data_IF_320780445970
#
_entry.id   IF_320780445970
#
_cell.length_a   1.000
_cell.length_b   1.000
_cell.length_c   1.000
_cell.angle_alpha   90.00
_cell.angle_beta   90.00
_cell.angle_gamma   90.00
#
_symmetry.space_group_name_H-M   'P 1'
#
loop_
_entity.id
_entity.type
_entity.pdbx_description
1 polymer ?
#
# COMPACT_ATOMS: atom_id res chain seq x y z
N UNK A 1 6.97 16.12 0.70
CA UNK A 1 7.59 15.17 0.15
C UNK A 1 6.88 14.02 -0.44
N UNK A 2 6.62 13.38 -1.39
CA UNK A 2 5.73 12.64 -2.04
C UNK A 2 6.20 11.57 -1.96
N UNK A 3 5.61 10.15 -1.25
CA UNK A 3 6.12 9.02 -0.98
C UNK A 3 6.27 8.10 -2.17
N UNK A 4 5.97 8.84 -3.45
CA UNK A 4 6.34 7.81 -4.82
C UNK A 4 7.16 8.71 -5.71
N UNK A 5 7.84 9.87 -5.21
CA UNK A 5 8.99 10.13 -6.15
C UNK A 5 10.21 9.57 -6.00
N UNK A 6 10.40 9.08 -5.02
CA UNK A 6 11.44 7.96 -4.25
C UNK A 6 11.58 6.77 -5.42
N UNK A 7 10.25 6.03 -5.82
CA UNK A 7 9.83 5.22 -6.36
C UNK A 7 10.26 5.35 -8.21
N UNK A 8 9.53 6.56 -8.29
CA UNK A 8 9.44 6.81 -9.53
C UNK A 8 10.79 7.45 -10.46
N UNK A 9 12.27 7.73 -9.05
CA UNK A 9 12.94 8.11 -9.99
C UNK A 9 13.87 6.80 -10.58
N UNK A 10 13.75 5.38 -9.80
CA UNK A 10 14.40 3.94 -10.32
C UNK A 10 13.52 3.36 -11.45
N UNK A 11 13.37 3.04 -12.18
CA UNK A 11 13.41 1.91 -13.17
C UNK A 11 13.14 0.69 -12.48
N UNK A 12 11.85 0.70 -11.94
CA UNK A 12 11.13 -0.51 -11.23
C UNK A 12 10.02 -1.10 -12.27
N UNK A 13 11.07 -2.44 -12.55
CA UNK A 13 9.83 -3.12 -13.85
C UNK A 13 9.40 -4.23 -13.54
N UNK A 14 7.96 -4.11 -13.39
CA UNK A 14 7.13 -5.54 -12.83
C UNK A 14 7.22 -6.94 -13.74
N UNK A 15 6.56 -7.18 -14.04
CA UNK A 15 5.41 -8.66 -14.48
C UNK A 15 5.50 -7.82 -16.00
N UNK A 16 5.64 -8.29 -17.29
CA UNK A 16 5.71 -8.21 -18.44
C UNK A 16 6.23 -6.42 -19.15
N UNK A 17 7.26 -6.36 -18.08
CA UNK A 17 8.18 -5.13 -17.91
C UNK A 17 7.61 -4.03 -17.78
N UNK A 18 6.23 -4.16 -17.26
CA UNK A 18 5.56 -2.89 -16.90
C UNK A 18 6.65 -1.95 -15.50
N UNK A 19 6.28 -0.93 -16.21
CA UNK A 19 7.02 0.17 -15.21
C UNK A 19 6.00 0.83 -13.42
N UNK A 20 6.62 0.82 -12.91
CA UNK A 20 6.24 1.27 -11.68
C UNK A 20 5.46 2.66 -11.97
N UNK A 21 5.95 3.79 -12.88
CA UNK A 21 5.52 4.67 -13.13
C UNK A 21 4.41 4.64 -14.29
N UNK A 22 4.19 3.81 -14.91
CA UNK A 22 3.11 3.46 -15.79
C UNK A 22 1.73 2.98 -14.57
N UNK A 23 2.03 2.39 -13.89
CA UNK A 23 0.88 1.39 -12.83
C UNK A 23 1.00 2.79 -11.85
N UNK A 24 1.23 3.61 -11.48
CA UNK A 24 0.91 4.62 -10.92
C UNK A 24 0.70 5.79 -11.07
N UNK A 25 0.32 6.20 -12.80
CA UNK A 25 0.19 7.14 -13.52
C UNK A 25 -0.87 7.78 -13.02
N UNK A 26 -1.78 7.12 -12.63
CA UNK A 26 -3.38 8.12 -12.00
C UNK A 26 -3.24 8.23 -10.36
N UNK A 27 -2.31 7.44 -9.88
CA UNK A 27 -1.70 7.54 -8.33
C UNK A 27 -1.56 6.83 -7.75
N UNK A 28 -0.89 6.56 -6.59
CA UNK A 28 -0.07 5.32 -5.79
C UNK A 28 -1.09 4.30 -5.69
N UNK A 29 -0.84 3.14 -6.04
CA UNK A 29 -1.77 1.81 -6.13
C UNK A 29 -1.40 0.66 -4.88
N UNK A 30 -1.78 0.39 -4.34
CA UNK A 30 -0.78 -0.72 -3.28
C UNK A 30 -2.39 -1.55 -2.34
N UNK A 31 -1.55 -2.80 -2.15
CA UNK A 31 -2.37 -3.31 -0.90
C UNK A 31 -1.69 -3.24 0.62
N UNK A 32 -2.42 -2.51 1.22
CA UNK A 32 -2.10 -2.67 2.84
C UNK A 32 -0.79 -1.67 2.98
N UNK A 33 -0.85 -1.20 1.55
CA UNK A 33 0.96 -0.08 2.00
C UNK A 33 2.05 -0.71 1.65
N UNK A 34 1.86 -2.27 1.42
CA UNK A 34 3.08 -3.51 1.50
C UNK A 34 3.30 -3.81 0.32
N UNK A 35 2.69 -4.16 -0.88
CA UNK A 35 2.80 -4.63 -1.53
C UNK A 35 2.18 -4.10 -3.28
N UNK A 36 1.91 -4.34 -4.46
CA UNK A 36 2.27 -3.23 -5.65
C UNK A 36 1.24 -4.84 -6.71
N UNK A 37 0.59 -4.43 -7.47
CA UNK A 37 0.08 -5.78 -7.93
C UNK A 37 1.04 -5.70 -9.42
N UNK A 38 0.87 -6.82 -9.90
CA UNK A 38 2.37 -6.59 -11.01
C UNK A 38 3.53 -6.60 -10.68
N UNK A 39 3.76 -6.48 -9.57
CA UNK A 39 5.21 -6.29 -8.91
C UNK A 39 5.54 -7.72 -7.76
N UNK A 40 5.82 -8.78 -8.04
CA UNK A 40 5.60 -9.98 -7.04
C UNK A 40 7.14 -9.48 -6.18
N UNK A 41 6.74 -10.33 -5.48
CA UNK A 41 7.70 -9.94 -4.43
C UNK A 41 8.60 -9.11 -4.00
N UNK A 42 7.92 -7.71 -4.57
CA UNK A 42 8.02 -6.18 -3.94
C UNK A 42 7.70 -5.94 -3.12
N UNK A 43 8.43 -5.74 -1.96
CA UNK A 43 8.00 -5.15 -0.40
C UNK A 43 8.30 -3.45 -0.27
N UNK A 44 7.04 -2.74 -0.08
CA UNK A 44 6.86 -1.70 0.37
C UNK A 44 6.98 -1.09 2.12
N UNK A 45 7.62 -0.70 2.78
CA UNK A 45 7.57 -0.22 3.73
C UNK A 45 7.17 1.58 4.10
N UNK A 46 6.23 1.50 4.90
CA UNK A 46 5.44 2.97 4.78
C UNK A 46 5.10 3.25 3.75
N UNK A 47 4.79 2.67 2.79
CA UNK A 47 4.32 2.69 1.74
C UNK A 47 2.91 3.54 1.56
N UNK A 48 2.35 3.78 0.19
CA UNK A 48 0.74 4.67 0.24
C UNK A 48 -0.32 3.77 0.65
N UNK A 49 -1.26 4.07 0.94
CA UNK A 49 -1.95 3.21 1.77
C UNK A 49 -1.97 2.95 3.38
N UNK A 50 -0.95 2.84 3.70
CA UNK A 50 -0.38 2.36 5.24
C UNK A 50 -0.51 3.71 6.15
N UNK A 51 -0.38 3.18 7.29
CA UNK A 51 -0.55 4.13 8.59
C UNK A 51 1.13 5.54 8.72
N UNK A 52 0.60 6.76 8.59
CA UNK A 52 1.96 7.63 8.32
C UNK A 52 1.31 8.67 9.21
N UNK A 53 0.80 9.15 8.83
CA UNK A 53 0.73 10.90 9.48
C UNK A 53 -0.25 11.04 10.78
N UNK A 54 -1.30 10.18 11.12
CA UNK A 54 -1.70 10.00 12.92
C UNK A 54 -0.86 8.82 13.26
N UNK A 55 0.20 8.51 13.15
CA UNK A 55 0.48 7.57 13.86
C UNK A 55 2.40 7.56 14.50
N UNK A 56 2.97 6.83 15.15
CA UNK A 56 4.31 6.58 15.67
C UNK A 56 4.81 6.39 14.07
N UNK A 57 5.29 6.91 13.34
CA UNK A 57 6.57 5.94 11.81
C UNK A 57 6.89 4.87 12.22
N UNK A 58 7.97 4.99 13.29
CA UNK A 58 8.77 3.55 14.25
C UNK A 58 7.91 2.90 14.20
N UNK A 59 6.66 2.57 14.93
CA UNK A 59 5.96 1.98 15.36
C UNK A 59 5.05 1.09 14.00
N UNK A 60 5.24 1.92 13.00
CA UNK A 60 4.48 1.13 11.29
C UNK A 60 5.46 0.62 10.70
N UNK A 61 6.79 0.78 11.29
CA UNK A 61 8.16 0.50 10.43
C UNK A 61 8.01 -0.90 10.90
N UNK A 62 8.02 -0.72 12.39
CA UNK A 62 8.63 -1.66 13.12
C UNK A 62 7.39 -3.13 12.52
N UNK A 63 5.94 -2.69 12.70
CA UNK A 63 5.06 -3.88 12.14
C UNK A 63 5.37 -4.30 10.86
N UNK A 64 5.67 -3.64 9.84
CA UNK A 64 6.22 -3.62 8.42
C UNK A 64 6.53 -4.47 8.46
N UNK A 65 8.37 -4.37 9.22
CA UNK A 65 9.04 -4.94 8.89
C UNK A 65 8.85 -6.67 9.64
N UNK A 66 8.41 -6.60 10.87
CA UNK A 66 7.70 -7.95 11.25
C UNK A 66 6.96 -8.75 10.20
N UNK A 67 5.63 -8.52 9.77
CA UNK A 67 5.15 -8.75 9.06
C UNK A 67 5.58 -9.45 7.63
N UNK A 68 6.49 -8.79 6.98
CA UNK A 68 7.32 -8.66 5.36
C UNK A 68 8.18 -10.09 6.41
N UNK A 69 9.29 -10.39 7.18
CA UNK A 69 9.52 -10.86 7.47
C UNK A 69 8.94 -12.56 7.91
N UNK A 70 7.81 -12.37 8.39
CA UNK A 70 6.68 -13.67 8.88
C UNK A 70 6.43 -13.88 7.24
N UNK A 71 5.93 -12.98 6.39
CA UNK A 71 5.67 -12.96 5.04
C UNK A 71 6.75 -14.01 4.52
N UNK A 72 7.43 -13.61 4.61
CA UNK A 72 8.96 -14.81 3.91
C UNK A 72 9.20 -15.77 4.22
N UNK A 73 9.48 -16.19 5.31
CA UNK A 73 9.14 -17.18 6.26
C UNK A 73 7.99 -18.31 5.76
N UNK A 74 6.89 -17.56 6.05
CA UNK A 74 5.93 -18.72 5.14
C UNK A 74 5.89 -18.93 4.01
N UNK A 75 6.92 -18.12 3.07
CA UNK A 75 6.89 -17.99 1.07
C UNK A 75 8.02 -19.55 1.33
N UNK A 76 8.84 -19.48 2.24
CA UNK A 76 9.72 -20.41 1.89
C UNK A 76 9.85 -21.93 2.54
N UNK A 77 8.70 -21.78 4.18
CA UNK A 77 8.08 -22.94 4.54
C UNK A 77 7.19 -23.91 3.40
N UNK A 78 6.35 -23.22 3.08
CA UNK A 78 5.53 -23.83 1.79
C UNK A 78 6.33 -23.75 0.36
N UNK A 79 6.71 -23.59 0.35
CA UNK A 79 7.80 -23.50 -1.06
C UNK A 79 7.60 -23.16 -1.85
N UNK A 80 6.80 -21.34 -2.16
CA UNK A 80 6.30 -20.43 -2.60
C UNK A 80 7.11 -19.28 -2.95
N UNK A 81 7.43 -19.56 -4.88
CA UNK A 81 8.54 -18.39 -4.93
C UNK A 81 8.04 -17.25 -5.28
N UNK A 82 6.56 -17.03 -5.15
CA UNK A 82 6.39 -15.66 -5.83
C UNK A 82 4.91 -15.16 -5.10
N UNK A 83 5.18 -13.99 -4.19
CA UNK A 83 3.59 -13.25 -4.05
C UNK A 83 3.24 -12.45 -4.51
N UNK A 84 2.33 -11.77 -5.18
CA UNK A 84 1.65 -10.79 -5.05
C UNK A 84 0.26 -9.85 -4.70
N UNK A 85 -0.23 -9.11 -4.94
CA UNK A 85 -1.54 -8.85 -4.86
C UNK A 85 -2.31 -8.84 -5.52
N UNK A 86 -4.00 -9.40 -5.66
CA UNK A 86 -4.75 -9.07 -6.47
C UNK A 86 -5.03 -7.64 -6.96
N UNK A 87 -5.06 -7.78 -8.39
CA UNK A 87 -5.94 -6.40 -8.34
C UNK A 87 -6.82 -5.76 -7.91
N UNK A 88 -7.97 -6.56 -7.49
CA UNK A 88 -9.63 -6.45 -6.76
C UNK A 88 -8.77 -6.29 -5.31
N UNK A 89 -7.99 -7.08 -4.64
CA UNK A 89 -7.27 -6.47 -3.10
C UNK A 89 -7.10 -4.94 -3.15
N UNK A 90 -6.74 -4.48 -4.01
CA UNK A 90 -5.77 -3.76 -4.33
C UNK A 90 -6.58 -2.45 -4.58
N UNK A 91 -7.80 -2.67 -5.03
CA UNK A 91 -8.86 -1.47 -5.77
C UNK A 91 -9.89 -1.55 -4.29
N UNK A 92 -10.08 -2.89 -3.47
CA UNK A 92 -11.14 -2.79 -2.31
C UNK A 92 -10.07 -1.97 -1.09
N UNK A 93 -8.76 -2.21 -1.08
CA UNK A 93 -7.90 -1.42 -0.09
C UNK A 93 -8.32 0.01 -0.35
N UNK A 94 -7.74 0.53 -1.53
CA UNK A 94 -7.85 1.81 -1.75
C UNK A 94 -8.93 2.44 -1.47
N UNK A 95 -10.59 1.98 -1.85
CA UNK A 95 -11.71 2.06 -1.38
C UNK A 95 -11.71 2.59 -0.07
N UNK A 96 -11.45 1.53 0.91
CA UNK A 96 -11.58 1.37 2.60
C UNK A 96 -10.44 2.69 2.69
N UNK A 97 -9.27 2.31 1.73
CA UNK A 97 -7.97 4.30 2.90
C UNK A 97 -9.51 5.45 2.47
N UNK A 98 -9.84 5.33 1.31
CA UNK A 98 -10.76 7.14 1.04
C UNK A 98 -11.41 6.66 1.87
N UNK A 99 -12.62 5.90 2.26
CA UNK A 99 -13.64 5.63 3.05
C UNK A 99 -13.72 5.77 4.69
N UNK A 100 -12.59 5.37 5.63
CA UNK A 100 -11.97 5.74 6.83
C UNK A 100 -10.87 7.25 6.38
N UNK A 101 -10.84 7.70 5.47
CA UNK A 101 -10.99 9.12 5.67
C UNK A 101 -11.93 10.18 5.37
N UNK A 102 -12.90 9.60 5.01
CA UNK A 102 -14.24 10.54 4.43
C UNK A 102 -14.10 11.26 6.06
N UNK A 103 -15.02 12.62 6.23
CA UNK A 103 -14.81 13.39 6.92
C UNK A 103 -14.22 14.12 8.03
N UNK A 104 -12.72 13.46 7.52
CA UNK A 104 -11.89 13.87 8.18
C UNK A 104 -11.62 15.63 7.52
N UNK A 105 -10.70 16.73 8.20
CA UNK A 105 -10.70 17.76 7.72
C UNK A 105 -9.75 17.65 6.10
N UNK A 106 -8.69 16.36 6.49
CA UNK A 106 -7.90 16.66 5.18
C UNK A 106 -8.45 16.10 3.70
N UNK A 107 -9.67 15.49 4.06
CA UNK A 107 -10.78 15.62 2.61
C UNK A 107 -11.69 16.74 2.13
N UNK A 108 -11.94 17.37 3.25
CA UNK A 108 -12.38 18.81 3.04
C UNK A 108 -12.28 19.75 1.98
N UNK A 109 -12.96 19.33 0.92
CA UNK A 109 -13.20 20.43 -0.33
C UNK A 109 -12.69 21.26 -0.10
N UNK A 110 -12.40 22.54 0.51
CA UNK A 110 -11.83 23.86 0.45
C UNK A 110 -10.15 23.52 1.12
N UNK A 111 -9.82 22.07 1.29
CA UNK A 111 -8.32 21.82 1.33
C UNK A 111 -7.48 21.42 0.49
N UNK A 112 -6.61 22.02 0.34
CA UNK A 112 -5.71 21.53 -1.14
C UNK A 112 -4.63 20.55 -0.54
N UNK A 113 -4.91 19.44 0.07
CA UNK A 113 -4.30 18.76 1.05
C UNK A 113 -2.84 18.14 0.10
N UNK A 114 -2.11 18.03 0.34
CA UNK A 114 -0.86 17.24 -0.22
C UNK A 114 -1.26 15.71 -0.39
N UNK A 115 -1.55 15.52 0.90
CA UNK A 115 -2.06 13.99 0.69
C UNK A 115 -3.12 13.13 -0.11
N UNK A 116 -3.73 14.63 -0.98
CA UNK A 116 -5.00 14.27 -1.74
C UNK A 116 -4.59 14.29 -2.93
N UNK A 117 -2.87 14.73 -3.04
CA UNK A 117 -2.52 15.04 -4.54
C UNK A 117 -3.22 16.53 -5.14
N UNK A 118 -4.04 17.04 -4.23
CA UNK A 118 -4.77 18.10 -4.78
C UNK A 118 -4.18 19.58 -5.04
N UNK A 119 -2.63 19.42 -4.68
CA UNK A 119 -1.92 20.51 -4.67
C UNK A 119 -1.52 20.29 -6.34
N UNK A 120 -1.74 20.23 -6.85
CA UNK A 120 -1.41 19.29 -8.33
C UNK A 120 -2.21 19.20 -9.17
N UNK A 121 -2.63 20.40 -10.31
CA UNK A 121 -3.61 20.39 -11.06
C UNK A 121 -3.95 19.45 -11.94
N UNK A 122 -4.91 18.89 -12.42
CA UNK A 122 -5.29 18.05 -13.15
C UNK A 122 -4.97 16.32 -12.47
N UNK A 123 -4.61 16.06 -11.80
CA UNK A 123 -4.47 14.90 -10.63
C UNK A 123 -5.66 14.20 -9.77
N UNK A 124 -5.72 13.44 -10.10
CA UNK A 124 -6.99 12.48 -9.04
C UNK A 124 -6.63 12.72 -8.18
N UNK A 125 -8.14 13.32 -6.80
CA UNK A 125 -7.87 13.27 -5.41
C UNK A 125 -7.57 11.37 -4.82
N UNK A 126 -6.59 11.14 -4.60
CA UNK A 126 -6.18 10.10 -4.35
C UNK A 126 -6.01 10.47 -2.53
N UNK A 127 -6.99 9.89 -1.46
CA UNK A 127 -6.00 9.68 0.23
C UNK A 127 -4.83 8.58 0.24
N UNK A 128 -3.49 8.84 0.21
CA UNK A 128 -2.52 8.35 0.44
C UNK A 128 -2.39 7.81 1.77
N UNK A 129 -2.32 8.42 2.97
CA UNK A 129 -2.38 7.62 4.57
C UNK A 129 -3.19 7.03 4.75
N UNK A 130 -3.09 5.43 5.06
CA UNK A 130 -4.36 5.06 6.52
C UNK A 130 -4.39 5.97 7.55
N UNK A 131 -5.61 6.10 7.61
CA UNK A 131 -6.51 7.01 8.55
C UNK A 131 -7.01 6.40 10.20
N UNK A 132 -7.04 5.29 10.16
CA UNK A 132 -7.62 3.94 10.53
C UNK A 132 -7.72 4.14 12.15
N UNK A 133 -5.76 4.42 12.15
CA UNK A 133 -5.10 3.96 13.58
C UNK A 133 -4.50 2.92 12.99
N UNK A 134 -3.27 2.64 13.50
CA UNK A 134 -2.26 1.38 13.73
C UNK A 134 -2.72 0.49 14.22
N UNK A 135 -3.66 0.39 15.65
CA UNK A 135 -4.02 -1.41 16.07
C UNK A 135 -5.45 -1.77 15.05
N UNK A 136 -5.73 -0.88 14.24
CA UNK A 136 -7.10 -1.62 13.50
C UNK A 136 -6.48 -1.78 12.06
N UNK A 137 -5.11 -1.44 11.44
CA UNK A 137 -4.58 -2.04 10.59
C UNK A 137 -3.67 -3.06 10.90
N UNK A 138 -3.00 -3.06 11.39
CA UNK A 138 -2.45 -4.09 12.48
C UNK A 138 -3.42 -5.82 12.45
N UNK A 139 -4.50 -5.32 13.13
CA UNK A 139 -5.54 -6.24 12.88
C UNK A 139 -5.92 -6.67 11.76
N UNK A 140 -6.39 -5.81 10.35
CA UNK A 140 -6.94 -6.38 9.31
C UNK A 140 -5.49 -7.08 9.01
N UNK A 141 -4.27 -6.78 9.09
CA UNK A 141 -3.13 -7.32 8.21
C UNK A 141 -2.92 -8.92 8.99
N UNK A 142 -3.29 -9.08 10.47
CA UNK A 142 -3.19 -10.54 11.10
C UNK A 142 -4.39 -10.85 10.55
N UNK A 143 -5.71 -10.47 9.97
CA UNK A 143 -6.58 -11.50 9.54
C UNK A 143 -5.86 -11.86 7.72
N UNK A 144 -5.71 -11.21 7.64
CA UNK A 144 -5.15 -11.57 6.12
C UNK A 144 -4.16 -12.87 5.96
N UNK A 145 -3.21 -12.63 7.31
CA UNK A 145 -2.13 -13.99 7.15
C UNK A 145 -3.11 -14.62 7.52
N UNK A 146 -4.31 -15.02 8.78
CA UNK A 146 -4.72 -15.97 9.12
C UNK A 146 -5.96 -16.42 8.22
N UNK A 147 -6.02 -15.73 7.26
CA UNK A 147 -6.77 -16.27 6.05
C UNK A 147 -6.02 -17.25 5.14
N UNK A 148 -4.72 -17.08 5.24
CA UNK A 148 -3.78 -17.61 4.19
C UNK A 148 -2.86 -16.69 3.48
N UNK A 149 -2.93 -15.11 3.75
CA UNK A 149 -2.80 -14.00 2.71
C UNK A 149 -3.74 -13.89 1.98
N UNK A 150 -5.24 -13.56 2.20
CA UNK A 150 -5.80 -13.47 1.17
C UNK A 150 -5.97 -12.18 0.99
N UNK A 151 -6.27 -12.02 -0.46
CA UNK A 151 -6.05 -10.97 -1.54
C UNK A 151 -4.73 -10.88 -2.48
N UNK A 152 -3.84 -12.00 -2.06
CA UNK A 152 -2.72 -12.56 -2.65
C UNK A 152 -2.93 -13.54 -3.49
N UNK A 153 -1.88 -13.85 -4.85
CA UNK A 153 -1.70 -14.92 -5.42
C UNK A 153 -0.29 -15.47 -4.87
N UNK A 154 -0.10 -16.71 -4.99
CA UNK A 154 1.04 -17.23 -4.61
C UNK A 154 1.00 -18.53 -5.57
N UNK A 155 2.30 -18.42 -5.96
CA UNK A 155 2.52 -18.85 -7.21
C UNK A 155 4.22 -19.96 -6.50
N UNK A 156 3.84 -21.39 -7.33
CA UNK A 156 5.35 -21.71 -7.10
C UNK A 156 5.85 -22.09 -7.98
#
# INVERSE_FOLDING_TARGET
MYKRQALERIDIRGKDGKSIKEEWHAGPRTYLGLQIHGFPNMFTITGPGSPSVLSNMMVSIEQHVDWITDCIGHLEDNQVRAIEPEEKAVDDWILHVNEVAKGSMFTAPSCNSWYLGANIPGKPRIFMPYVGGVGEYRNRCDEIVAAGYSGFTLSK
#
